data_IF_309169485114
#
_entry.id   IF_309169485114
#
_cell.length_a   1.000
_cell.length_b   1.000
_cell.length_c   1.000
_cell.angle_alpha   90.00
_cell.angle_beta   90.00
_cell.angle_gamma   90.00
#
_symmetry.space_group_name_H-M   'P 1'
#
loop_
_entity.id
_entity.type
_entity.pdbx_description
1 polymer ?
#
# COMPACT_ATOMS: atom_id res chain seq x y z
N UNK A 1 -17.08 18.00 -25.13
CA UNK A 1 -16.79 17.14 -24.31
C UNK A 1 -16.46 17.29 -22.73
N UNK A 2 -17.64 16.47 -22.13
CA UNK A 2 -17.16 16.73 -21.14
C UNK A 2 -16.40 15.58 -19.97
N UNK A 3 -14.82 16.00 -19.18
CA UNK A 3 -14.01 15.31 -19.07
C UNK A 3 -14.10 14.46 -17.33
N UNK A 4 -14.27 13.11 -17.49
CA UNK A 4 -14.74 13.26 -15.76
C UNK A 4 -13.63 13.31 -15.29
N UNK A 5 -13.35 13.71 -14.47
CA UNK A 5 -12.20 14.37 -13.16
C UNK A 5 -12.08 13.61 -11.77
N UNK A 6 -13.33 13.41 -11.75
CA UNK A 6 -13.60 12.79 -10.76
C UNK A 6 -12.97 11.31 -10.35
N UNK A 7 -12.11 11.10 -9.50
CA UNK A 7 -12.20 9.72 -9.32
C UNK A 7 -13.18 8.81 -8.52
N UNK A 8 -13.26 7.68 -8.41
CA UNK A 8 -14.63 7.39 -8.25
C UNK A 8 -13.77 5.77 -7.53
N UNK A 9 -15.15 5.30 -6.41
CA UNK A 9 -14.74 4.79 -5.44
C UNK A 9 -13.77 2.92 -5.94
N UNK A 10 -14.30 2.80 -7.36
CA UNK A 10 -13.19 1.85 -7.97
C UNK A 10 -12.18 2.06 -7.91
N UNK A 11 -11.69 3.11 -8.75
CA UNK A 11 -10.37 4.22 -9.52
C UNK A 11 -9.79 3.42 -7.55
N UNK A 12 -10.50 4.49 -6.76
CA UNK A 12 -9.53 4.46 -5.42
C UNK A 12 -9.18 3.02 -5.22
N UNK A 13 -10.20 1.98 -4.72
CA UNK A 13 -9.88 0.85 -4.56
C UNK A 13 -8.73 -0.07 -5.84
N UNK A 14 -8.60 0.78 -7.20
CA UNK A 14 -7.90 -0.17 -7.61
C UNK A 14 -6.52 0.64 -7.48
N UNK A 15 -6.19 1.55 -7.37
CA UNK A 15 -4.67 2.72 -7.33
C UNK A 15 -4.55 1.77 -6.04
N UNK A 16 -5.34 1.65 -4.94
CA UNK A 16 -4.61 1.05 -3.17
C UNK A 16 -4.67 -0.27 -3.50
N UNK A 17 -5.06 -1.50 -4.53
CA UNK A 17 -4.82 -2.28 -4.40
C UNK A 17 -3.83 -2.31 -5.34
N UNK A 18 -2.84 -1.52 -6.02
CA UNK A 18 -1.89 -1.50 -7.05
C UNK A 18 -0.45 -1.42 -6.00
N UNK A 19 -0.79 -0.27 -4.88
CA UNK A 19 0.12 -0.05 -4.67
C UNK A 19 0.33 -0.71 -3.63
N UNK A 20 -0.63 -1.73 -2.75
CA UNK A 20 -0.12 -2.72 -1.81
C UNK A 20 0.11 -3.69 -2.48
N UNK A 21 0.26 -4.06 -3.34
CA UNK A 21 0.62 -4.87 -4.12
C UNK A 21 1.93 -4.95 -4.68
N UNK A 22 2.05 -3.73 -5.12
CA UNK A 22 3.51 -3.51 -4.76
C UNK A 22 4.76 -4.04 -3.24
N UNK A 23 3.79 -3.53 -2.28
CA UNK A 23 4.36 -3.48 -1.25
C UNK A 23 4.97 -5.21 -0.93
N UNK A 24 3.59 -5.71 -1.09
CA UNK A 24 3.59 -7.00 -1.15
C UNK A 24 5.20 -7.34 -1.91
N UNK A 25 4.89 -7.27 -2.83
CA UNK A 25 5.94 -8.01 -3.68
C UNK A 25 7.66 -7.33 -3.49
N UNK A 26 7.57 -6.08 -2.63
CA UNK A 26 9.08 -6.23 -2.11
C UNK A 26 9.23 -6.93 -0.92
N UNK A 27 8.02 -6.81 0.28
CA UNK A 27 8.63 -7.64 1.02
C UNK A 27 8.61 -9.02 0.97
N UNK A 28 7.98 -9.90 -0.33
CA UNK A 28 8.50 -11.30 -0.11
C UNK A 28 10.06 -11.55 -0.95
N UNK A 29 10.25 -9.92 -1.53
CA UNK A 29 11.89 -9.96 -2.33
C UNK A 29 12.76 -9.90 -0.65
N UNK A 30 12.54 -8.88 0.13
CA UNK A 30 13.16 -9.13 1.27
C UNK A 30 12.87 -10.15 2.43
N UNK A 31 11.54 -10.81 2.08
CA UNK A 31 11.75 -12.20 2.78
C UNK A 31 12.85 -13.14 2.21
N UNK A 32 13.14 -13.06 1.09
CA UNK A 32 13.64 -14.58 0.44
C UNK A 32 15.15 -14.56 0.26
N UNK A 33 15.46 -12.94 0.87
CA UNK A 33 16.71 -12.41 0.63
C UNK A 33 17.11 -12.91 1.99
N UNK A 34 16.34 -13.03 3.37
CA UNK A 34 16.74 -13.06 4.56
C UNK A 34 17.33 -14.23 5.07
N UNK A 35 17.00 -15.47 4.51
CA UNK A 35 18.47 -16.66 4.32
C UNK A 35 19.44 -16.54 4.16
N UNK A 36 19.89 -15.77 3.13
CA UNK A 36 20.95 -15.58 2.46
C UNK A 36 22.05 -14.93 3.60
N UNK A 37 21.32 -13.70 4.34
CA UNK A 37 22.28 -12.59 5.04
C UNK A 37 22.85 -13.43 6.28
N UNK A 38 23.94 -13.34 6.40
CA UNK A 38 24.62 -13.83 7.11
C UNK A 38 24.89 -12.55 8.28
N UNK A 39 25.06 -11.59 8.21
CA UNK A 39 25.32 -10.42 8.86
C UNK A 39 24.27 -9.90 10.04
N UNK A 40 24.42 -9.56 11.14
CA UNK A 40 23.42 -9.39 11.75
C UNK A 40 22.96 -8.03 11.90
N UNK A 41 23.62 -7.34 11.20
CA UNK A 41 23.47 -5.40 11.10
C UNK A 41 22.22 -5.74 9.72
N UNK A 42 22.63 -6.39 8.60
CA UNK A 42 22.04 -6.47 7.68
C UNK A 42 20.94 -7.02 7.52
N UNK A 43 20.77 -8.28 8.69
CA UNK A 43 19.79 -8.54 8.59
C UNK A 43 18.60 -7.90 9.33
N UNK A 44 18.81 -7.19 10.50
CA UNK A 44 18.26 -6.35 11.31
C UNK A 44 17.53 -4.84 10.00
N UNK A 45 18.31 -4.74 9.59
CA UNK A 45 18.04 -3.69 8.31
C UNK A 45 17.17 -4.38 7.41
N UNK A 46 17.08 -4.98 7.10
CA UNK A 46 16.27 -6.20 6.45
C UNK A 46 15.12 -6.53 6.97
N UNK A 47 14.70 -6.46 8.07
CA UNK A 47 13.82 -6.80 8.75
C UNK A 47 12.96 -5.36 9.20
N UNK A 48 13.84 -4.43 9.26
CA UNK A 48 13.23 -3.13 9.33
C UNK A 48 12.31 -2.64 8.12
N UNK A 49 13.14 -2.79 7.04
CA UNK A 49 12.44 -2.47 5.88
C UNK A 49 11.06 -3.44 5.62
N UNK A 50 11.27 -4.24 5.90
CA UNK A 50 9.85 -5.14 5.81
C UNK A 50 8.84 -4.78 6.60
N UNK A 51 9.24 -4.18 8.41
CA UNK A 51 8.30 -3.70 8.52
C UNK A 51 7.44 -2.38 8.17
N UNK A 52 8.35 -1.71 7.74
CA UNK A 52 7.99 -0.13 7.18
C UNK A 52 7.04 0.02 6.12
N UNK A 53 7.37 -0.98 5.20
CA UNK A 53 6.71 -1.84 4.17
C UNK A 53 5.39 -2.19 4.54
N UNK A 54 5.03 -3.04 5.71
CA UNK A 54 3.35 -3.55 5.85
C UNK A 54 3.11 -2.15 6.71
N UNK A 55 3.48 -1.14 7.45
CA UNK A 55 2.95 -0.11 7.64
C UNK A 55 2.74 0.68 6.85
N UNK A 56 3.35 1.07 5.39
CA UNK A 56 3.06 1.71 4.25
C UNK A 56 1.53 0.85 3.97
N UNK A 57 1.69 -0.22 3.58
CA UNK A 57 0.78 -0.92 3.30
C UNK A 57 -1.11 -0.71 4.03
N UNK A 58 -0.60 -0.82 5.60
CA UNK A 58 -1.71 -0.89 6.08
C UNK A 58 -2.01 0.90 5.79
N UNK A 59 -1.54 2.11 5.81
CA UNK A 59 -1.62 3.71 5.92
C UNK A 59 -2.14 3.81 4.27
N UNK A 60 -1.89 2.86 3.03
CA UNK A 60 -2.74 3.12 1.96
C UNK A 60 -3.75 2.84 1.98
N UNK A 61 -4.17 1.29 2.49
CA UNK A 61 -5.17 0.87 3.36
C UNK A 61 -6.32 1.70 3.71
N UNK A 62 -5.91 2.62 4.97
CA UNK A 62 -6.49 3.21 5.97
C UNK A 62 -6.79 5.02 4.97
N UNK A 63 -6.04 5.10 4.40
CA UNK A 63 -6.46 6.32 3.40
C UNK A 63 -7.09 6.39 1.83
N UNK A 64 -7.27 4.81 1.74
CA UNK A 64 -8.11 4.32 0.78
C UNK A 64 -9.54 4.52 1.39
N UNK A 65 -9.37 3.98 2.66
CA UNK A 65 -10.77 3.88 3.20
C UNK A 65 -11.47 5.18 3.15
N UNK A 66 -10.64 6.16 3.93
CA UNK A 66 -11.27 7.45 4.23
C UNK A 66 -11.23 7.98 3.70
N UNK A 67 -11.04 7.55 1.79
CA UNK A 67 -11.25 8.94 0.40
C UNK A 67 -12.73 8.24 0.29
N UNK A 68 -12.66 6.84 0.20
CA UNK A 68 -14.03 6.50 -0.32
C UNK A 68 -15.44 6.22 0.96
N UNK A 69 -14.80 6.73 2.21
CA UNK A 69 -15.78 6.93 2.81
C UNK A 69 -16.64 9.14 2.56
N UNK A 70 -15.59 9.95 2.17
CA UNK A 70 -15.36 10.96 2.15
C UNK A 70 -16.57 11.07 0.48
N UNK A 71 -16.01 10.47 -0.23
CA UNK A 71 -16.65 10.21 -1.84
C UNK A 71 -18.17 9.94 -1.54
N UNK A 72 -18.40 8.91 -0.63
CA UNK A 72 -19.85 8.65 -0.18
C UNK A 72 -20.83 9.50 0.68
N UNK A 73 -20.08 10.20 1.17
CA UNK A 73 -20.18 11.77 2.18
C UNK A 73 -20.92 12.88 0.99
N UNK A 74 -20.29 13.27 0.39
CA UNK A 74 -20.17 14.43 -0.73
C UNK A 74 -20.90 13.55 -1.82
N UNK A 75 -21.70 12.46 -1.99
CA UNK A 75 -22.21 11.86 -3.14
C UNK A 75 -23.44 11.38 -3.41
N UNK A 76 -24.24 11.57 -1.42
CA UNK A 76 -25.17 11.58 -1.29
C UNK A 76 -25.98 12.10 -1.02
N UNK A 77 -26.14 13.46 -1.40
CA UNK A 77 -26.96 14.18 -1.99
C UNK A 77 -27.75 14.29 -3.27
#
# INVERSE_FOLDING_TARGET
MRIKMTTNKDEIRGVARHLRLVCTEQIEELEDQLPRVTNPQDREDIEKQIETLHEMADEINRRAEFLIGEYDIKNEN
#
